data_IF_455082442278
#
_entry.id   IF_455082442278
#
_cell.length_a   1.000
_cell.length_b   1.000
_cell.length_c   1.000
_cell.angle_alpha   90.00
_cell.angle_beta   90.00
_cell.angle_gamma   90.00
#
_symmetry.space_group_name_H-M   'P 1'
#
loop_
_entity.id
_entity.type
_entity.pdbx_description
1 polymer ?
#
# COMPACT_ATOMS: atom_id res chain seq x y z
N UNK A 1 19.08 17.63 43.68
CA UNK A 1 18.95 18.28 42.06
C UNK A 1 18.30 17.02 41.27
N UNK A 2 17.24 16.90 40.76
CA UNK A 2 16.24 16.23 39.85
C UNK A 2 17.43 15.45 39.44
N UNK A 3 18.00 14.69 38.86
CA UNK A 3 18.56 14.14 37.83
C UNK A 3 17.66 14.13 36.40
N UNK A 4 18.58 13.86 34.98
CA UNK A 4 18.07 13.90 33.92
C UNK A 4 16.81 12.66 33.66
N UNK A 5 15.45 13.26 33.80
CA UNK A 5 14.66 12.32 33.34
C UNK A 5 14.40 11.28 32.18
N UNK A 6 14.91 10.59 31.91
CA UNK A 6 15.28 9.40 30.89
C UNK A 6 13.73 9.49 30.13
N UNK A 7 14.09 10.17 28.79
CA UNK A 7 12.79 10.18 27.62
C UNK A 7 12.36 8.66 27.85
N UNK A 8 11.18 8.24 27.63
CA UNK A 8 10.71 7.21 27.71
C UNK A 8 10.82 6.55 26.53
N UNK A 9 11.69 6.01 25.97
CA UNK A 9 11.81 5.90 24.40
C UNK A 9 10.02 4.90 23.78
N UNK A 10 9.27 5.85 22.84
CA UNK A 10 7.89 5.27 22.31
C UNK A 10 8.64 4.33 21.41
N UNK A 11 8.51 2.90 22.70
CA UNK A 11 8.14 1.74 22.11
C UNK A 11 6.67 1.54 21.15
N UNK A 12 6.70 1.22 20.03
CA UNK A 12 5.14 0.88 19.75
C UNK A 12 4.66 -0.40 20.72
N UNK A 13 3.52 0.38 21.56
CA UNK A 13 3.09 -0.61 22.28
C UNK A 13 2.40 -1.39 22.00
N UNK A 14 2.67 -2.45 21.40
CA UNK A 14 1.37 -3.83 21.39
C UNK A 14 0.15 -3.19 21.83
N UNK A 15 -0.83 -3.45 21.08
CA UNK A 15 -2.09 -3.38 21.51
C UNK A 15 -2.51 -4.50 22.36
N UNK A 16 -2.58 -4.01 23.63
CA UNK A 16 -2.96 -5.79 24.76
C UNK A 16 -4.36 -6.17 24.31
N UNK A 17 -5.16 -5.44 23.49
CA UNK A 17 -6.88 -6.12 22.76
C UNK A 17 -6.79 -5.53 21.28
N UNK A 18 -6.35 -5.59 20.35
CA UNK A 18 -6.41 -5.55 18.90
C UNK A 18 -7.61 -4.85 18.75
N UNK A 19 -8.92 -6.37 18.80
CA UNK A 19 -9.78 -5.84 18.65
C UNK A 19 -10.86 -4.88 18.95
N UNK A 20 -10.36 -4.48 20.60
CA UNK A 20 -11.39 -3.62 21.36
C UNK A 20 -10.85 -2.11 20.65
N UNK A 21 -9.68 -2.14 20.10
CA UNK A 21 -9.10 -0.81 19.59
C UNK A 21 -9.92 -0.38 17.99
N UNK A 22 -9.80 -1.45 17.27
CA UNK A 22 -10.40 -1.45 16.10
C UNK A 22 -11.88 -1.01 15.63
N UNK A 23 -12.76 -1.72 17.24
CA UNK A 23 -14.13 -1.53 17.69
C UNK A 23 -14.20 -0.10 18.07
N UNK A 24 -13.05 0.33 19.13
CA UNK A 24 -13.69 1.98 19.36
C UNK A 24 -13.36 2.87 18.27
N UNK A 25 -12.21 2.45 17.15
CA UNK A 25 -11.82 3.16 16.04
C UNK A 25 -13.43 3.29 15.04
N UNK A 26 -13.89 2.23 14.54
CA UNK A 26 -15.58 2.24 14.18
C UNK A 26 -16.50 2.75 14.25
N UNK A 27 -16.21 2.90 16.35
CA UNK A 27 -17.26 3.67 16.93
C UNK A 27 -17.49 4.85 16.85
N UNK A 28 -16.21 5.54 16.13
CA UNK A 28 -16.46 6.88 15.95
C UNK A 28 -16.14 7.11 14.56
N UNK A 29 -16.17 6.61 13.67
CA UNK A 29 -16.46 6.53 11.77
C UNK A 29 -18.47 5.99 12.20
N UNK A 30 -19.01 5.80 13.01
CA UNK A 30 -19.86 4.92 13.29
C UNK A 30 -21.23 6.37 13.08
N UNK A 31 -21.29 7.38 13.11
CA UNK A 31 -21.17 8.82 12.96
C UNK A 31 -21.80 8.86 11.33
N UNK A 32 -20.74 8.01 10.65
CA UNK A 32 -21.07 8.12 8.62
C UNK A 32 -21.61 6.89 8.48
N UNK A 33 -22.07 5.83 9.13
CA UNK A 33 -23.16 4.49 8.66
C UNK A 33 -23.11 4.85 7.50
N UNK A 34 -23.89 5.56 6.86
CA UNK A 34 -24.57 5.82 5.49
C UNK A 34 -23.21 5.77 4.38
N UNK A 35 -23.29 6.96 4.73
CA UNK A 35 -21.50 7.04 3.91
C UNK A 35 -20.89 6.23 3.57
N UNK A 36 -20.32 5.07 4.55
CA UNK A 36 -19.45 4.20 4.57
C UNK A 36 -20.61 3.61 3.88
N UNK A 37 -21.34 3.00 3.61
CA UNK A 37 -22.07 2.14 3.05
C UNK A 37 -22.45 2.83 1.39
N UNK A 38 -22.39 3.76 1.21
CA UNK A 38 -22.05 4.59 0.10
C UNK A 38 -20.81 4.37 -0.64
N UNK A 39 -19.53 4.64 0.49
CA UNK A 39 -18.35 4.42 -0.34
C UNK A 39 -18.06 2.99 -0.70
N UNK A 40 -18.49 1.81 0.06
CA UNK A 40 -18.35 0.82 -0.28
C UNK A 40 -19.02 0.00 -2.14
N UNK A 41 -20.51 0.98 -1.93
CA UNK A 41 -21.13 0.94 -2.98
C UNK A 41 -20.39 1.30 -4.37
N UNK A 42 -19.83 2.55 -4.26
CA UNK A 42 -18.97 3.49 -4.97
C UNK A 42 -17.72 2.87 -5.29
N UNK A 43 -17.53 2.02 -4.28
CA UNK A 43 -16.09 1.05 -4.34
C UNK A 43 -16.00 -0.10 -5.42
N UNK A 44 -17.19 -0.82 -5.17
CA UNK A 44 -17.82 -1.75 -5.70
C UNK A 44 -18.13 -1.47 -7.34
N UNK A 45 -18.84 -0.49 -7.76
CA UNK A 45 -19.53 0.11 -8.99
C UNK A 45 -18.13 0.41 -9.64
N UNK A 46 -16.71 1.38 -8.95
CA UNK A 46 -15.95 1.48 -10.13
C UNK A 46 -14.89 0.39 -10.10
N UNK A 47 -14.54 -0.90 -9.41
CA UNK A 47 -13.98 -1.93 -9.59
C UNK A 47 -14.51 -2.77 -10.63
N UNK A 48 -16.02 -3.14 -10.74
CA UNK A 48 -16.84 -3.17 -11.23
C UNK A 48 -16.96 -3.14 -12.96
N UNK A 49 -16.61 -1.40 -13.32
CA UNK A 49 -16.69 -1.12 -14.36
C UNK A 49 -15.40 -0.89 -14.97
N UNK A 50 -14.00 -1.26 -13.85
CA UNK A 50 -13.14 -1.28 -14.46
C UNK A 50 -12.66 -2.91 -14.74
N UNK A 51 -13.41 -3.85 -14.27
CA UNK A 51 -13.49 -4.83 -14.69
C UNK A 51 -13.86 -5.33 -16.23
N UNK A 52 -15.28 -4.94 -16.04
CA UNK A 52 -16.32 -4.76 -17.22
C UNK A 52 -15.49 -4.50 -18.10
N UNK A 53 -14.78 -2.23 -18.37
CA UNK A 53 -14.24 -2.13 -19.54
C UNK A 53 -13.16 -3.31 -19.83
N UNK A 54 -12.48 -3.99 -18.99
CA UNK A 54 -11.73 -4.63 -19.65
C UNK A 54 -12.03 -5.62 -20.74
N UNK A 55 -13.00 -6.13 -19.85
CA UNK A 55 -13.71 -7.57 -20.73
C UNK A 55 -14.37 -6.87 -21.95
N UNK A 56 -14.92 -5.83 -21.98
CA UNK A 56 -15.71 -4.97 -23.59
C UNK A 56 -14.60 -5.23 -24.51
N UNK A 57 -12.97 -5.40 -24.32
CA UNK A 57 -12.00 -4.70 -24.94
C UNK A 57 -12.57 -6.77 -26.10
N UNK A 58 -12.93 -7.23 -25.72
CA UNK A 58 -13.01 -8.56 -26.58
C UNK A 58 -14.08 -8.82 -27.36
N UNK A 59 -15.34 -8.00 -27.38
CA UNK A 59 -16.23 -7.95 -28.24
C UNK A 59 -16.24 -6.88 -29.16
N UNK A 60 -15.02 -5.93 -28.39
CA UNK A 60 -14.66 -4.89 -29.40
C UNK A 60 -13.69 -5.31 -30.40
N UNK A 61 -12.69 -6.29 -30.01
CA UNK A 61 -12.10 -6.85 -31.12
C UNK A 61 -12.39 -7.42 -31.78
N UNK A 62 -13.03 -8.36 -31.25
CA UNK A 62 -14.00 -9.32 -32.69
C UNK A 62 -14.72 -9.70 -32.93
N UNK A 63 -15.78 -8.84 -32.79
CA UNK A 63 -17.28 -8.04 -33.40
C UNK A 63 -17.14 -7.05 -34.11
N UNK A 64 -16.21 -6.17 -34.40
CA UNK A 64 -15.69 -4.88 -34.69
C UNK A 64 -14.75 -5.07 -35.17
N UNK A 65 -13.33 -4.83 -34.61
CA UNK A 65 -12.23 -4.84 -35.37
C UNK A 65 -11.56 -5.73 -36.84
N UNK A 66 -11.87 -7.22 -36.19
CA UNK A 66 -11.85 -7.80 -37.04
C UNK A 66 -12.53 -8.03 -38.16
N UNK A 67 -13.70 -7.92 -38.17
CA UNK A 67 -14.68 -7.82 -39.49
C UNK A 67 -14.62 -7.19 -40.18
N UNK A 68 -13.65 -5.87 -39.78
CA UNK A 68 -13.25 -4.27 -40.38
C UNK A 68 -12.34 -4.58 -41.26
N UNK A 69 -11.48 -5.68 -40.54
CA UNK A 69 -10.06 -5.95 -41.40
C UNK A 69 -10.16 -6.61 -43.31
N UNK A 70 -9.70 -5.64 -44.23
CA UNK A 70 -9.68 -5.88 -45.35
C UNK A 70 -11.26 -5.16 -46.42
N UNK A 71 -12.16 -4.66 -45.41
CA UNK A 71 -13.45 -3.85 -46.28
C UNK A 71 -13.00 -2.08 -46.12
N UNK A 72 -13.50 -2.13 -47.51
CA UNK A 72 -13.03 -0.03 -47.98
C UNK A 72 -14.29 0.76 -47.78
N UNK A 73 -15.18 -0.24 -47.00
CA UNK A 73 -16.40 0.82 -46.90
C UNK A 73 -17.09 0.31 -45.58
N UNK A 74 -16.72 0.20 -44.15
CA UNK A 74 -17.42 -0.37 -43.05
C UNK A 74 -18.59 0.34 -42.39
N UNK A 75 -19.02 -0.10 -42.07
CA UNK A 75 -20.33 0.75 -41.26
C UNK A 75 -19.81 0.60 -39.69
N UNK A 76 -19.17 2.01 -39.48
CA UNK A 76 -18.83 2.69 -38.08
C UNK A 76 -20.03 2.84 -36.91
N UNK A 77 -21.11 2.88 -37.31
CA UNK A 77 -22.01 3.09 -36.46
C UNK A 77 -21.82 2.21 -35.69
N UNK A 78 -22.02 0.98 -35.15
CA UNK A 78 -21.88 -0.06 -34.35
C UNK A 78 -20.55 -0.09 -33.58
N UNK A 79 -19.70 0.22 -34.23
CA UNK A 79 -18.26 0.51 -33.00
C UNK A 79 -18.50 1.62 -32.48
N UNK A 80 -19.03 2.42 -32.99
CA UNK A 80 -18.74 4.04 -32.73
C UNK A 80 -19.81 3.90 -31.57
N UNK A 81 -21.20 2.98 -31.08
CA UNK A 81 -21.94 2.78 -29.99
C UNK A 81 -21.19 2.35 -29.26
N UNK A 82 -20.46 1.07 -29.49
CA UNK A 82 -19.97 0.32 -28.44
C UNK A 82 -18.92 1.37 -27.72
N UNK A 83 -17.78 1.86 -28.49
CA UNK A 83 -16.64 2.91 -28.14
C UNK A 83 -17.68 4.02 -27.33
N UNK A 84 -18.43 4.29 -27.70
CA UNK A 84 -19.36 4.88 -26.57
C UNK A 84 -20.03 4.81 -25.34
N UNK A 85 -20.33 3.57 -25.56
CA UNK A 85 -20.81 2.69 -24.40
C UNK A 85 -19.68 1.98 -23.06
N UNK A 86 -18.53 1.99 -23.51
CA UNK A 86 -17.14 1.65 -22.81
C UNK A 86 -17.02 3.34 -22.28
N UNK A 87 -17.05 4.39 -23.08
CA UNK A 87 -16.79 5.61 -22.80
C UNK A 87 -17.84 5.85 -21.19
N UNK A 88 -19.01 5.44 -21.61
CA UNK A 88 -19.83 5.83 -20.41
C UNK A 88 -19.45 4.88 -19.44
N UNK A 89 -19.36 3.45 -19.24
CA UNK A 89 -18.76 2.75 -18.42
C UNK A 89 -17.67 3.36 -17.77
N UNK A 90 -16.58 3.28 -18.29
CA UNK A 90 -15.32 4.30 -17.94
C UNK A 90 -15.85 5.81 -17.05
N UNK A 91 -16.53 6.55 -17.90
CA UNK A 91 -16.77 7.68 -17.30
C UNK A 91 -17.96 7.59 -15.91
N UNK A 92 -18.73 6.44 -15.87
CA UNK A 92 -19.29 6.10 -14.47
C UNK A 92 -18.76 5.71 -13.48
N UNK A 93 -17.30 4.71 -13.75
CA UNK A 93 -16.33 4.07 -13.11
C UNK A 93 -15.47 5.32 -12.56
N UNK A 94 -15.35 6.45 -12.84
CA UNK A 94 -14.40 7.58 -12.69
C UNK A 94 -15.12 8.12 -11.86
N UNK A 95 -16.53 8.79 -12.08
CA UNK A 95 -17.33 9.34 -11.17
C UNK A 95 -17.61 8.46 -9.94
N UNK A 96 -17.71 6.90 -10.10
CA UNK A 96 -18.16 6.51 -8.92
C UNK A 96 -16.46 6.38 -7.84
N UNK A 97 -15.55 6.36 -8.31
CA UNK A 97 -14.19 6.68 -7.92
C UNK A 97 -13.92 7.72 -7.37
N UNK A 98 -14.53 9.16 -7.79
CA UNK A 98 -14.10 10.34 -7.28
C UNK A 98 -15.43 9.99 -6.20
N UNK A 99 -16.30 10.45 -6.21
CA UNK A 99 -17.36 9.96 -5.49
C UNK A 99 -16.86 9.51 -4.22
N UNK A 100 -16.45 8.05 -3.82
CA UNK A 100 -15.75 7.63 -2.84
C UNK A 100 -14.79 8.08 -2.37
N UNK A 101 -14.04 8.59 -2.73
CA UNK A 101 -12.69 9.28 -2.49
C UNK A 101 -12.96 10.72 -1.99
N UNK A 102 -14.21 11.55 -2.46
CA UNK A 102 -14.44 12.66 -1.80
C UNK A 102 -15.32 12.00 -0.18
N UNK A 103 -16.28 11.59 -0.62
CA UNK A 103 -17.22 10.94 0.85
C UNK A 103 -15.84 10.82 1.66
N UNK A 104 -15.00 9.80 1.72
CA UNK A 104 -14.27 9.13 2.41
C UNK A 104 -13.19 10.32 3.17
N UNK A 105 -12.62 11.07 2.32
CA UNK A 105 -12.11 12.64 3.17
C UNK A 105 -13.00 13.39 3.97
N UNK A 106 -14.12 13.45 3.63
CA UNK A 106 -15.34 13.94 4.71
C UNK A 106 -15.78 12.89 5.82
N UNK A 107 -15.65 12.06 5.64
CA UNK A 107 -15.34 10.87 6.48
C UNK A 107 -14.03 10.96 7.63
N UNK A 108 -12.81 10.94 7.18
CA UNK A 108 -11.95 10.67 7.70
C UNK A 108 -11.48 12.38 8.66
N UNK A 109 -11.49 13.60 7.72
CA UNK A 109 -11.07 14.62 8.48
C UNK A 109 -12.73 15.25 9.72
N UNK A 110 -13.68 14.69 9.37
CA UNK A 110 -15.00 14.91 10.38
C UNK A 110 -14.31 14.09 11.57
N UNK A 111 -13.99 12.74 11.56
CA UNK A 111 -13.58 11.44 12.43
C UNK A 111 -12.28 11.95 13.18
N UNK A 112 -11.31 12.50 12.13
CA UNK A 112 -10.08 13.25 12.94
C UNK A 112 -10.41 14.46 14.08
N UNK A 113 -11.48 15.63 13.35
CA UNK A 113 -11.88 16.45 14.21
C UNK A 113 -12.25 16.11 15.38
N UNK A 114 -13.19 15.24 15.78
CA UNK A 114 -14.32 14.48 16.88
C UNK A 114 -13.25 13.63 17.59
N UNK A 115 -12.16 13.02 17.03
CA UNK A 115 -10.44 12.49 17.73
C UNK A 115 -10.33 13.48 18.46
N UNK A 116 -9.75 14.78 17.80
CA UNK A 116 -8.42 15.48 18.33
C UNK A 116 -9.51 16.39 19.45
N UNK A 117 -11.13 16.65 19.16
CA UNK A 117 -11.81 17.38 20.55
C UNK A 117 -12.30 16.50 21.34
N UNK A 118 -12.36 15.34 21.61
CA UNK A 118 -12.29 14.46 22.46
C UNK A 118 -11.22 14.29 23.30
N UNK A 119 -10.13 14.15 22.16
CA UNK A 119 -8.86 13.99 23.04
C UNK A 119 -8.30 15.16 23.95
N UNK A 120 -8.58 16.28 23.24
CA UNK A 120 -8.73 17.74 24.17
C UNK A 120 -9.64 17.96 25.44
N UNK A 121 -10.70 17.69 25.55
CA UNK A 121 -11.40 17.26 26.17
C UNK A 121 -11.24 16.52 27.30
N UNK A 122 -10.56 15.68 27.11
CA UNK A 122 -9.96 14.63 28.44
C UNK A 122 -8.99 14.58 29.13
N UNK A 123 -8.24 15.30 28.15
CA UNK A 123 -6.90 16.29 28.30
C UNK A 123 -7.42 17.41 29.49
N UNK A 124 -7.92 17.99 29.34
CA UNK A 124 -8.20 19.37 30.31
C UNK A 124 -8.58 18.96 31.27
N UNK A 125 -9.44 17.56 31.38
CA UNK A 125 -9.72 17.09 32.72
C UNK A 125 -8.83 15.87 33.35
N UNK A 126 -7.72 16.03 33.01
CA UNK A 126 -6.44 15.27 33.59
C UNK A 126 -6.20 15.81 34.96
N UNK A 127 -5.41 15.14 35.51
CA UNK A 127 -4.89 15.82 36.70
C UNK A 127 -3.07 16.48 37.17
N UNK A 128 -3.25 17.11 37.07
CA UNK A 128 -1.93 18.04 36.96
C UNK A 128 -0.16 16.91 36.86
N UNK A 129 -0.39 15.98 37.95
CA UNK A 129 0.52 14.81 38.07
C UNK A 129 0.47 14.54 36.38
N UNK A 130 -0.50 14.23 35.61
CA UNK A 130 -0.39 13.53 34.39
C UNK A 130 0.72 14.34 33.73
N UNK A 131 0.39 15.98 33.42
CA UNK A 131 1.68 16.47 32.78
C UNK A 131 2.88 16.72 33.36
N UNK A 132 2.85 16.23 34.73
CA UNK A 132 4.28 16.41 35.48
C UNK A 132 4.91 14.86 34.94
N UNK A 133 4.29 14.08 34.31
CA UNK A 133 4.76 12.56 34.05
C UNK A 133 5.02 12.60 32.15
N UNK A 134 4.25 13.39 31.99
CA UNK A 134 4.36 13.31 29.69
C UNK A 134 5.00 14.70 29.66
N UNK A 135 5.89 14.73 28.07
CA UNK A 135 6.33 15.52 27.99
C UNK A 135 5.42 16.43 27.10
N UNK A 136 5.54 17.66 26.64
CA UNK A 136 4.82 18.87 26.05
C UNK A 136 4.80 18.00 24.47
N UNK A 137 6.42 17.48 24.04
CA UNK A 137 6.19 16.61 22.37
C UNK A 137 5.78 15.39 22.86
N UNK A 138 5.84 14.61 23.59
CA UNK A 138 4.93 13.58 23.21
C UNK A 138 3.57 13.58 23.28
N UNK A 139 2.86 14.70 24.08
CA UNK A 139 1.50 15.02 23.87
C UNK A 139 1.39 15.94 22.49
N UNK A 140 2.12 16.44 21.94
CA UNK A 140 1.65 17.30 20.84
C UNK A 140 1.65 16.30 19.38
N UNK A 141 2.96 15.02 19.57
CA UNK A 141 2.64 13.88 18.74
C UNK A 141 1.96 13.18 18.94
N UNK A 142 0.92 12.77 19.69
CA UNK A 142 -0.42 11.96 20.18
C UNK A 142 -1.58 13.01 19.16
N UNK A 143 -1.58 14.76 19.45
CA UNK A 143 -2.74 15.21 18.71
C UNK A 143 -2.00 15.18 17.02
N UNK A 144 -0.51 15.24 15.94
CA UNK A 144 -0.71 15.70 15.00
C UNK A 144 -0.51 13.97 14.08
N UNK A 145 0.97 13.50 14.88
CA UNK A 145 1.51 12.32 14.28
C UNK A 145 0.35 11.01 14.39
N UNK A 146 -0.15 10.45 15.64
CA UNK A 146 -0.88 9.50 15.75
C UNK A 146 -2.51 9.53 14.91
N UNK A 147 -2.90 10.72 15.75
CA UNK A 147 -4.24 11.30 14.83
C UNK A 147 -4.23 11.05 13.26
N UNK A 148 -2.86 11.71 12.42
CA UNK A 148 -3.26 11.38 10.60
C UNK A 148 -2.70 10.40 10.76
N UNK A 149 -2.12 9.10 11.40
CA UNK A 149 -2.05 7.92 10.75
C UNK A 149 -3.12 7.47 10.96
N UNK A 150 -4.25 7.34 12.00
CA UNK A 150 -5.73 7.01 12.19
C UNK A 150 -6.25 7.37 10.72
N UNK A 151 -5.91 8.94 10.40
CA UNK A 151 -6.74 9.58 9.35
C UNK A 151 -6.22 9.03 8.14
N UNK A 152 -4.83 8.60 7.80
CA UNK A 152 -4.76 8.13 6.74
C UNK A 152 -5.09 6.30 6.62
N UNK A 153 -5.40 5.32 7.88
CA UNK A 153 -5.35 4.61 7.86
C UNK A 153 -7.24 4.27 7.36
N UNK A 154 -7.84 5.38 7.74
CA UNK A 154 -9.23 5.40 7.55
C UNK A 154 -9.33 5.53 6.15
N UNK A 155 -9.07 6.64 5.28
CA UNK A 155 -9.21 7.44 4.36
C UNK A 155 -8.84 6.87 3.22
N UNK A 156 -7.15 6.02 3.20
CA UNK A 156 -6.56 5.39 2.24
C UNK A 156 -6.47 3.97 2.22
N UNK A 157 -6.06 3.71 3.49
CA UNK A 157 -5.63 2.19 3.60
C UNK A 157 -6.50 1.09 4.05
N UNK A 158 -7.66 1.38 4.34
CA UNK A 158 -8.84 0.57 4.43
C UNK A 158 -9.84 0.86 3.15
N UNK A 159 -10.44 1.56 2.40
CA UNK A 159 -10.31 1.75 1.23
C UNK A 159 -9.67 0.90 -0.09
N UNK A 160 -8.72 1.27 0.22
CA UNK A 160 -7.39 0.36 -1.06
C UNK A 160 -8.03 -1.08 -0.59
N UNK A 161 -7.44 -1.64 0.51
CA UNK A 161 -7.86 -2.96 1.24
C UNK A 161 -9.37 -3.67 0.46
N UNK A 162 -10.14 -2.87 0.18
CA UNK A 162 -11.58 -3.42 0.00
C UNK A 162 -11.79 -3.42 -1.55
N UNK A 163 -10.88 -2.37 -2.15
CA UNK A 163 -11.00 -2.07 -3.66
C UNK A 163 -10.37 -3.19 -4.04
N UNK A 164 -9.02 -3.56 -3.26
CA UNK A 164 -8.12 -4.54 -4.23
C UNK A 164 -8.49 -6.29 -3.50
N UNK A 165 -9.04 -6.18 -2.83
CA UNK A 165 -10.23 -7.61 -3.07
C UNK A 165 -10.79 -7.75 -3.71
N UNK A 166 -11.92 -7.04 -4.14
CA UNK A 166 -12.77 -6.55 -4.42
C UNK A 166 -12.20 -6.82 -6.34
N UNK A 167 -11.11 -6.14 -6.80
CA UNK A 167 -10.83 -6.24 -7.80
C UNK A 167 -9.77 -7.70 -8.35
N UNK A 168 -9.00 -8.16 -7.45
CA UNK A 168 -8.39 -9.40 -7.23
C UNK A 168 -9.29 -10.73 -7.23
N UNK A 169 -10.00 -10.72 -6.68
CA UNK A 169 -11.33 -11.44 -7.13
C UNK A 169 -12.11 -11.70 -8.33
N UNK A 170 -12.37 -10.46 -8.52
CA UNK A 170 -13.44 -10.05 -9.96
C UNK A 170 -12.61 -10.45 -10.99
N UNK A 171 -11.30 -9.90 -11.11
CA UNK A 171 -10.05 -10.35 -11.90
C UNK A 171 -10.21 -11.83 -12.00
N UNK A 172 -9.72 -12.47 -10.95
CA UNK A 172 -9.66 -13.52 -11.20
C UNK A 172 -10.71 -14.71 -11.61
N UNK A 173 -11.96 -14.09 -11.68
CA UNK A 173 -13.32 -15.01 -11.89
C UNK A 173 -13.16 -14.56 -13.16
N UNK A 174 -12.90 -13.45 -13.95
CA UNK A 174 -12.87 -13.23 -15.21
C UNK A 174 -11.88 -13.83 -15.92
N UNK A 175 -10.92 -13.95 -15.51
CA UNK A 175 -9.59 -14.68 -15.88
C UNK A 175 -10.01 -16.18 -16.50
N UNK A 176 -11.03 -16.67 -15.11
CA UNK A 176 -11.13 -18.08 -15.60
C UNK A 176 -12.39 -18.34 -15.73
N UNK A 177 -13.52 -17.52 -16.59
CA UNK A 177 -14.17 -17.20 -17.65
C UNK A 177 -13.43 -17.57 -18.95
N UNK A 178 -12.40 -16.84 -19.19
CA UNK A 178 -11.81 -16.05 -20.17
C UNK A 178 -11.17 -17.67 -20.90
N UNK A 179 -10.41 -17.87 -20.11
CA UNK A 179 -9.10 -19.17 -20.46
C UNK A 179 -8.81 -20.18 -18.81
N UNK A 180 -8.80 -21.21 -18.58
CA UNK A 180 -8.86 -21.90 -17.05
C UNK A 180 -7.13 -22.16 -17.62
N UNK A 181 -6.82 -22.23 -18.87
CA UNK A 181 -5.02 -22.94 -19.48
C UNK A 181 -4.28 -21.28 -19.02
N UNK A 182 -4.95 -20.32 -19.45
CA UNK A 182 -3.67 -19.21 -19.63
C UNK A 182 -4.11 -18.80 -17.65
N UNK A 183 -4.74 -19.32 -17.19
CA UNK A 183 -5.40 -18.61 -15.77
C UNK A 183 -4.74 -19.53 -14.65
N UNK A 184 -4.14 -20.89 -14.93
CA UNK A 184 -2.54 -22.09 -14.37
C UNK A 184 -1.94 -21.42 -14.28
N UNK A 185 -1.36 -20.36 -15.79
CA UNK A 185 0.05 -19.60 -15.87
C UNK A 185 0.10 -18.45 -14.79
N UNK A 186 -0.97 -17.80 -14.78
CA UNK A 186 -1.09 -16.74 -13.68
C UNK A 186 -0.94 -17.38 -12.87
N UNK A 187 -1.87 -17.94 -12.29
CA UNK A 187 -1.40 -18.58 -10.73
C UNK A 187 -0.24 -18.95 -10.57
N UNK A 188 0.34 -20.24 -11.49
CA UNK A 188 1.91 -20.40 -11.20
C UNK A 188 2.88 -19.38 -11.19
N UNK A 189 2.48 -18.24 -12.06
CA UNK A 189 3.43 -16.86 -11.92
C UNK A 189 3.51 -16.03 -10.43
N UNK A 190 2.09 -16.32 -10.13
CA UNK A 190 1.91 -15.50 -8.92
C UNK A 190 2.79 -16.41 -7.94
N UNK A 191 2.80 -18.00 -7.31
CA UNK A 191 3.43 -18.68 -6.71
C UNK A 191 5.66 -18.08 -6.87
N UNK A 192 5.55 -17.92 -8.18
CA UNK A 192 6.85 -17.43 -8.30
C UNK A 192 7.60 -16.07 -7.81
N UNK A 193 6.47 -15.27 -8.05
CA UNK A 193 6.61 -13.60 -7.08
C UNK A 193 6.11 -13.59 -5.80
N UNK A 194 5.50 -14.19 -5.37
CA UNK A 194 5.61 -14.55 -4.28
C UNK A 194 6.84 -15.68 -2.87
N UNK A 195 7.09 -16.34 -4.12
CA UNK A 195 8.31 -16.60 -3.65
C UNK A 195 9.59 -15.98 -3.11
N UNK A 196 9.68 -15.09 -4.64
CA UNK A 196 10.82 -13.67 -4.57
C UNK A 196 10.49 -12.59 -3.78
N UNK A 197 9.44 -12.75 -3.33
CA UNK A 197 9.34 -11.70 -2.04
C UNK A 197 9.61 -12.07 -0.80
N UNK A 198 9.08 -13.27 -0.40
CA UNK A 198 9.70 -14.21 0.70
C UNK A 198 11.50 -13.92 0.49
N UNK A 199 11.98 -14.37 0.15
CA UNK A 199 13.21 -14.77 -0.21
C UNK A 199 14.17 -13.10 -0.24
N UNK A 200 13.43 -12.35 -1.04
CA UNK A 200 14.33 -10.96 -0.62
C UNK A 200 13.40 -10.16 0.32
N UNK A 201 12.76 -10.33 0.69
CA UNK A 201 11.92 -9.37 1.83
C UNK A 201 12.59 -9.76 3.33
N UNK A 202 12.46 -11.67 2.88
CA UNK A 202 13.20 -11.78 4.19
C UNK A 202 14.40 -11.39 4.75
N UNK A 203 15.55 -11.28 3.48
CA UNK A 203 16.89 -10.68 3.31
C UNK A 203 16.69 -9.62 4.12
N UNK A 204 16.47 -8.29 3.26
CA UNK A 204 15.42 -7.06 3.96
C UNK A 204 15.66 -7.17 5.33
N UNK A 205 14.81 -7.50 6.05
CA UNK A 205 14.02 -7.55 6.99
C UNK A 205 14.85 -8.18 8.01
N UNK A 206 15.77 -8.49 7.85
CA UNK A 206 17.38 -9.47 8.69
C UNK A 206 17.73 -8.01 8.90
N UNK A 207 18.11 -7.57 7.78
CA UNK A 207 18.96 -6.03 7.78
C UNK A 207 18.23 -5.19 8.14
N UNK A 208 17.34 -4.48 8.44
CA UNK A 208 16.39 -3.43 8.66
C UNK A 208 16.37 -3.83 10.25
N UNK A 209 16.38 -5.41 11.00
CA UNK A 209 16.71 -5.78 12.32
C UNK A 209 17.95 -4.69 12.58
N UNK A 210 18.77 -4.84 11.54
CA UNK A 210 20.71 -4.81 12.39
C UNK A 210 20.95 -3.29 11.89
N UNK A 211 20.03 -3.07 11.98
CA UNK A 211 19.77 -1.35 11.50
C UNK A 211 18.94 -0.37 12.51
N UNK A 212 17.87 -1.10 12.68
CA UNK A 212 17.45 -0.58 14.06
C UNK A 212 18.32 -0.69 15.55
N UNK A 213 18.89 -1.79 15.66
CA UNK A 213 19.66 -2.01 16.07
C UNK A 213 20.86 -1.38 16.58
N UNK A 214 21.09 -0.93 15.38
CA UNK A 214 22.52 0.35 15.22
C UNK A 214 22.31 1.08 15.63
N UNK A 215 20.99 1.84 14.67
CA UNK A 215 20.47 3.13 14.93
C UNK A 215 20.15 3.43 16.46
N UNK A 216 19.88 2.18 17.34
CA UNK A 216 19.21 2.62 19.02
C UNK A 216 20.77 2.58 19.90
N UNK A 217 22.03 1.95 19.23
CA UNK A 217 23.39 2.48 19.48
C UNK A 217 24.10 4.21 19.38
N UNK A 218 23.95 4.66 18.03
CA UNK A 218 23.64 5.57 18.05
C UNK A 218 23.39 6.60 18.53
N UNK A 219 22.21 6.52 18.38
CA UNK A 219 21.11 7.20 18.86
C UNK A 219 21.61 7.70 20.86
N UNK A 220 21.79 6.22 21.22
CA UNK A 220 22.06 6.19 22.97
C UNK A 220 23.59 7.02 22.76
N UNK A 221 24.54 6.82 21.77
CA UNK A 221 25.87 7.21 22.18
C UNK A 221 25.51 8.57 22.06
N UNK A 222 24.40 9.39 21.08
CA UNK A 222 24.44 10.70 21.02
C UNK A 222 23.94 11.18 22.42
N UNK A 223 23.04 10.72 22.61
CA UNK A 223 22.48 11.01 23.94
C UNK A 223 23.55 11.38 24.96
N UNK A 224 24.10 10.09 25.19
CA UNK A 224 25.10 10.23 26.53
C UNK A 224 26.15 11.49 26.45
N UNK A 225 26.80 11.65 24.81
CA UNK A 225 27.96 12.69 24.39
C UNK A 225 27.49 14.07 24.86
N UNK A 226 26.18 13.82 24.32
CA UNK A 226 25.65 15.55 24.37
C UNK A 226 25.37 16.01 25.88
N UNK A 227 24.36 14.70 26.92
CA UNK A 227 24.15 14.91 28.30
C UNK A 227 25.66 15.60 28.69
N UNK A 228 26.80 14.06 28.37
CA UNK A 228 27.96 14.43 28.62
C UNK A 228 28.77 15.60 28.51
N UNK A 229 28.43 16.49 27.54
CA UNK A 229 29.27 17.27 26.79
C UNK A 229 30.20 18.29 27.54
N UNK A 230 29.61 18.65 28.70
CA UNK A 230 30.39 19.63 29.39
C UNK A 230 31.76 18.33 29.79
N UNK A 231 31.65 17.44 30.35
CA UNK A 231 32.76 16.69 30.98
C UNK A 231 33.69 16.79 29.73
N UNK A 232 33.10 16.11 28.22
CA UNK A 232 33.63 15.84 27.15
C UNK A 232 34.74 17.20 26.80
N UNK A 233 34.00 18.38 26.95
CA UNK A 233 34.75 19.52 27.08
C UNK A 233 35.90 20.12 27.92
N UNK A 234 35.64 19.51 29.34
CA UNK A 234 36.48 20.20 30.33
C UNK A 234 37.66 19.11 30.22
N UNK A 235 37.63 17.89 29.44
CA UNK A 235 38.75 16.58 29.39
C UNK A 235 39.15 16.42 28.55
N UNK A 236 39.01 17.56 27.11
CA UNK A 236 39.83 17.75 25.85
C UNK A 236 39.11 16.11 25.39
N UNK A 237 38.18 15.61 25.15
CA UNK A 237 37.55 14.13 24.98
C UNK A 237 36.87 13.91 23.74
N UNK A 238 37.32 15.42 22.75
CA UNK A 238 35.90 15.72 21.54
C UNK A 238 36.40 14.47 20.96
N UNK A 239 37.63 14.28 20.24
CA UNK A 239 38.07 13.55 19.24
C UNK A 239 38.26 11.93 19.34
N UNK A 240 38.09 11.63 20.86
CA UNK A 240 37.67 10.11 21.06
C UNK A 240 36.56 10.34 21.04
N UNK A 241 35.47 11.02 21.30
CA UNK A 241 33.91 11.17 21.17
C UNK A 241 33.55 10.93 19.93
N UNK A 242 34.18 11.67 19.12
CA UNK A 242 33.95 11.48 17.22
C UNK A 242 34.21 10.37 17.01
N UNK A 243 35.69 9.57 17.48
CA UNK A 243 36.11 7.93 16.85
C UNK A 243 35.44 7.29 17.86
N UNK A 244 34.40 7.45 18.36
CA UNK A 244 33.12 6.54 18.86
C UNK A 244 32.12 6.57 18.33
N UNK A 245 31.86 7.77 18.33
CA UNK A 245 30.67 7.77 16.82
C UNK A 245 30.86 7.58 15.41
N UNK A 246 31.60 7.36 14.70
CA UNK A 246 32.59 7.15 13.63
C UNK A 246 32.41 5.95 13.30
N UNK A 247 32.75 4.93 14.51
CA UNK A 247 32.59 3.52 14.41
C UNK A 247 30.99 3.28 14.55
N UNK A 248 30.13 3.62 15.40
CA UNK A 248 29.14 3.24 15.68
C UNK A 248 28.75 3.60 14.15
N UNK A 249 28.57 5.07 13.40
CA UNK A 249 27.86 5.06 12.84
C UNK A 249 28.37 4.53 11.02
N UNK A 250 29.48 3.74 11.18
CA UNK A 250 30.13 2.74 10.19
C UNK A 250 29.30 1.28 10.23
N UNK A 251 29.06 1.14 11.31
CA UNK A 251 27.70 -0.04 12.27
C UNK A 251 26.65 0.25 11.01
N UNK A 252 25.92 1.72 11.10
CA UNK A 252 24.70 1.89 11.26
C UNK A 252 25.02 2.14 9.35
N UNK A 253 25.96 2.62 8.24
CA UNK A 253 25.97 2.34 7.09
C UNK A 253 25.79 1.10 6.67
N UNK A 254 26.59 0.46 7.10
CA UNK A 254 26.84 -0.87 6.37
C UNK A 254 25.34 -1.77 7.02
N UNK A 255 24.91 -1.41 7.88
CA UNK A 255 23.62 -2.00 7.95
C UNK A 255 22.51 -1.84 7.02
N UNK A 256 22.49 -0.45 7.41
CA UNK A 256 21.34 0.82 6.13
C UNK A 256 21.85 0.02 4.81
N UNK A 257 22.90 -0.15 4.35
CA UNK A 257 23.14 -0.16 2.94
C UNK A 257 22.65 -1.41 2.86
N UNK A 258 22.86 -3.01 3.62
CA UNK A 258 22.09 -3.84 3.24
C UNK A 258 20.40 -3.97 3.47
N UNK A 259 19.94 -3.19 3.86
CA UNK A 259 18.39 -3.20 4.05
C UNK A 259 18.09 -2.34 2.66
N UNK A 260 18.63 -1.03 2.55
CA UNK A 260 18.05 -0.74 1.29
C UNK A 260 18.68 -1.24 0.05
N UNK A 261 19.54 -1.82 -0.08
CA UNK A 261 19.70 -2.62 -1.15
C UNK A 261 19.05 -3.96 -1.38
N UNK A 262 18.57 -4.62 -0.18
CA UNK A 262 17.78 -5.40 -0.47
C UNK A 262 15.89 -5.19 -0.75
N UNK A 263 15.58 -4.47 -0.19
CA UNK A 263 14.63 -3.63 -0.27
C UNK A 263 14.39 -2.80 -1.63
N UNK A 264 15.19 -1.97 -2.12
CA UNK A 264 15.02 -1.48 -3.42
C UNK A 264 15.07 -2.16 -4.39
N UNK A 265 15.93 -3.72 -4.58
CA UNK A 265 15.48 -4.62 -5.50
C UNK A 265 14.30 -5.30 -5.56
N UNK A 266 13.50 -5.02 -4.80
CA UNK A 266 12.21 -5.99 -4.57
C UNK A 266 11.41 -5.43 -5.96
N UNK A 267 11.08 -3.90 -6.11
CA UNK A 267 10.48 -3.35 -7.25
C UNK A 267 10.71 -3.42 -8.19
N UNK A 268 12.13 -3.17 -8.98
CA UNK A 268 12.60 -3.66 -10.53
C UNK A 268 12.10 -5.30 -10.43
N UNK A 269 12.37 -6.27 -9.91
CA UNK A 269 12.58 -7.67 -9.76
C UNK A 269 11.08 -7.63 -10.24
N UNK A 270 10.16 -7.08 -9.01
CA UNK A 270 8.61 -7.70 -9.35
C UNK A 270 7.95 -6.99 -10.59
N UNK A 271 8.31 -5.66 -10.66
CA UNK A 271 8.08 -5.27 -12.38
C UNK A 271 9.08 -6.06 -13.30
N UNK A 272 9.79 -6.60 -13.52
CA UNK A 272 10.10 -7.26 -14.44
C UNK A 272 9.77 -8.82 -14.66
N UNK A 273 9.23 -9.14 -13.47
CA UNK A 273 8.37 -10.53 -13.74
C UNK A 273 7.29 -10.45 -13.99
N UNK A 274 6.39 -9.10 -13.65
CA UNK A 274 5.07 -8.60 -14.60
C UNK A 274 5.36 -8.80 -15.75
N UNK A 275 7.05 -7.93 -16.50
CA UNK A 275 6.60 -8.63 -18.00
C UNK A 275 7.05 -9.20 -18.59
N UNK A 276 8.00 -10.40 -17.38
CA UNK A 276 7.85 -11.67 -17.97
C UNK A 276 6.75 -12.40 -18.37
N UNK A 277 5.93 -12.51 -16.81
CA UNK A 277 4.63 -13.20 -16.75
C UNK A 277 3.97 -12.16 -18.08
N UNK A 278 3.73 -11.03 -18.91
CA UNK A 278 3.04 -10.66 -19.56
C UNK A 278 3.43 -11.45 -21.02
N UNK A 279 4.66 -11.48 -21.41
CA UNK A 279 5.18 -12.18 -22.03
C UNK A 279 4.61 -13.33 -22.81
N UNK A 280 5.26 -14.37 -21.29
CA UNK A 280 4.54 -15.89 -21.36
C UNK A 280 3.24 -15.94 -21.71
N UNK A 281 2.50 -15.03 -21.12
CA UNK A 281 0.66 -15.21 -21.38
C UNK A 281 0.82 -14.59 -22.84
N UNK A 282 1.71 -13.65 -23.48
CA UNK A 282 1.08 -13.60 -24.45
C UNK A 282 1.48 -14.38 -25.59
N UNK A 283 2.89 -15.30 -25.41
CA UNK A 283 3.41 -16.43 -26.57
C UNK A 283 2.42 -17.76 -26.61
N UNK A 284 1.49 -17.85 -24.96
CA UNK A 284 0.90 -18.89 -24.61
C UNK A 284 -0.02 -18.45 -25.68
N UNK A 285 -0.66 -17.68 -24.97
CA UNK A 285 -1.92 -16.83 -25.62
C UNK A 285 -2.20 -16.96 -27.42
N UNK A 286 -1.18 -16.22 -28.10
CA UNK A 286 -0.54 -16.55 -29.49
C UNK A 286 -0.77 -17.87 -29.78
N UNK A 287 -0.31 -19.08 -29.41
CA UNK A 287 0.07 -20.10 -30.05
C UNK A 287 -1.60 -20.89 -29.84
N UNK A 288 -2.53 -20.59 -28.51
CA UNK A 288 -3.43 -21.08 -28.15
C UNK A 288 -4.65 -20.96 -29.29
N UNK A 289 -4.50 -19.49 -29.84
CA UNK A 289 -5.61 -18.55 -30.42
C UNK A 289 -4.94 -19.28 -31.84
N UNK A 290 -4.27 -19.76 -32.42
CA UNK A 290 -3.95 -20.08 -34.01
C UNK A 290 -4.24 -21.53 -33.49
N UNK A 291 -3.67 -22.85 -32.42
CA UNK A 291 -4.57 -24.39 -32.42
C UNK A 291 -5.90 -24.38 -32.21
N UNK A 292 -6.30 -23.71 -31.24
CA UNK A 292 -7.36 -23.90 -30.56
C UNK A 292 -8.73 -22.85 -31.06
N UNK A 293 -8.32 -22.00 -31.26
CA UNK A 293 -9.47 -20.61 -32.05
C UNK A 293 -9.50 -19.89 -30.89
N UNK A 294 -8.91 -19.40 -30.18
CA UNK A 294 -8.90 -18.84 -28.80
C UNK A 294 -8.87 -17.22 -29.55
N UNK A 295 -10.13 -16.80 -29.21
CA UNK A 295 -10.50 -15.48 -29.90
C UNK A 295 -9.35 -14.40 -29.50
N UNK A 296 -8.92 -13.41 -30.36
CA UNK A 296 -7.69 -12.61 -30.30
C UNK A 296 -7.84 -11.68 -29.06
N UNK A 297 -9.70 -10.74 -29.20
CA UNK A 297 -10.46 -10.23 -28.03
C UNK A 297 -10.11 -10.85 -26.86
N UNK A 298 -10.37 -12.16 -26.52
CA UNK A 298 -10.23 -12.44 -25.22
C UNK A 298 -8.92 -12.64 -25.08
N UNK A 299 -7.80 -12.87 -25.64
CA UNK A 299 -6.26 -12.66 -25.21
C UNK A 299 -5.90 -11.45 -25.41
N UNK A 300 -6.47 -10.39 -26.08
CA UNK A 300 -5.87 -9.25 -25.52
C UNK A 300 -6.63 -8.43 -23.70
N UNK A 301 -7.41 -8.88 -23.98
CA UNK A 301 -8.40 -8.90 -22.58
C UNK A 301 -7.72 -9.78 -21.45
N UNK A 302 -7.26 -10.25 -21.57
CA UNK A 302 -6.54 -11.37 -20.32
C UNK A 302 -5.75 -10.66 -20.55
N UNK A 303 -4.62 -10.35 -21.43
CA UNK A 303 -3.33 -9.47 -21.24
C UNK A 303 -3.47 -8.32 -20.44
N UNK A 304 -4.36 -7.80 -20.00
CA UNK A 304 -4.70 -6.24 -19.22
C UNK A 304 -5.09 -7.19 -18.16
N UNK A 305 -5.75 -8.14 -17.87
CA UNK A 305 -6.40 -8.93 -16.71
C UNK A 305 -4.96 -9.40 -15.84
N UNK A 306 -3.82 -9.99 -16.63
CA UNK A 306 -2.99 -10.11 -15.99
C UNK A 306 -2.09 -8.83 -15.63
N UNK A 307 -1.73 -8.19 -15.92
CA UNK A 307 -1.22 -6.62 -15.18
C UNK A 307 -2.01 -6.03 -14.27
N UNK A 308 -3.34 -6.13 -14.42
CA UNK A 308 -4.23 -6.03 -13.21
C UNK A 308 -3.99 -6.72 -11.95
N UNK A 309 -3.53 -8.14 -12.38
CA UNK A 309 -3.85 -8.87 -10.94
C UNK A 309 -2.54 -9.17 -10.50
N UNK A 310 -0.88 -8.62 -11.12
CA UNK A 310 -0.15 -8.31 -10.70
C UNK A 310 0.44 -7.29 -9.95
N UNK A 311 -0.44 -6.23 -10.29
CA UNK A 311 0.08 -4.87 -9.29
C UNK A 311 -0.40 -4.87 -7.90
N UNK A 312 -1.49 -5.40 -7.57
CA UNK A 312 -1.67 -5.64 -5.72
C UNK A 312 -0.82 -6.27 -5.12
N UNK A 313 0.11 -7.44 -5.94
CA UNK A 313 1.29 -8.22 -5.00
C UNK A 313 2.00 -7.23 -5.27
N UNK A 314 2.29 -6.62 -5.95
CA UNK A 314 3.82 -5.27 -5.95
C UNK A 314 3.30 -4.63 -5.08
N UNK A 315 2.15 -3.99 -4.56
CA UNK A 315 1.64 -3.32 -3.84
C UNK A 315 1.68 -3.91 -2.47
N UNK A 316 1.22 -4.98 -2.02
CA UNK A 316 1.78 -6.04 -0.95
C UNK A 316 3.07 -5.44 -0.44
N UNK A 317 4.13 -6.23 -1.28
CA UNK A 317 5.35 -5.71 -1.45
C UNK A 317 6.02 -4.23 -0.51
N UNK A 318 5.48 -3.63 -0.79
CA UNK A 318 6.32 -2.35 -0.24
C UNK A 318 5.43 -2.00 0.92
N UNK A 319 4.28 -2.25 1.45
CA UNK A 319 3.67 -2.51 2.42
C UNK A 319 4.58 -3.33 3.49
N UNK A 320 4.56 -4.83 2.98
CA UNK A 320 5.40 -5.77 3.74
C UNK A 320 6.90 -4.80 4.13
N UNK A 321 7.34 -4.31 3.20
CA UNK A 321 8.63 -3.59 3.60
C UNK A 321 8.37 -2.39 4.60
N UNK A 322 7.56 -1.78 4.23
CA UNK A 322 7.27 -0.57 5.46
C UNK A 322 7.21 -1.07 6.94
N UNK A 323 6.25 -2.07 6.84
CA UNK A 323 6.30 -2.82 8.86
C UNK A 323 7.57 -3.61 9.20
N UNK A 324 8.20 -3.76 8.27
CA UNK A 324 9.69 -4.53 8.66
C UNK A 324 10.82 -3.18 8.81
N UNK A 325 10.56 -2.19 8.29
CA UNK A 325 11.07 -0.35 8.74
C UNK A 325 10.53 -0.05 9.95
N UNK A 326 9.59 -0.38 10.38
CA UNK A 326 8.49 -0.08 11.56
C UNK A 326 8.99 -0.52 12.98
#
# INVERSE_FOLDING_TARGET
MSGPRKMRRMHGVKPENTGKTIKRILSYVNEYKIHLVLVFLFVLLSSLSSIAGTYFLKPLINNYIMPLIGKQNPDLSAFLRLVLLMALIYAFGALSTYGYNRLMLKISTGTLYKIRTDMFRHMQSLPVKFFDTHTHGELMSRYTNDTDALRNMLSQSFVSLVSSSVTVIGVFISMCILSPILTAIVVLMLFVMIFTIRKLGSKSGTFFKEQQMAVGKVNGYIEEMIEGQKVIKVFCHEDEAKRGFDKLNEDLFEASKGAHTFASMLRPVMGNLSYIHYSITAIIGAVLSVTTGFDLGSLAAFLQYTRAFSQPVTMMSEQFNAILMA
#
